data_IF_253714767080
#
_entry.id   IF_253714767080
#
_cell.length_a   1.000
_cell.length_b   1.000
_cell.length_c   1.000
_cell.angle_alpha   90.00
_cell.angle_beta   90.00
_cell.angle_gamma   90.00
#
_symmetry.space_group_name_H-M   'P 1'
#
loop_
_entity.id
_entity.type
_entity.pdbx_description
1 polymer ?
#
# COMPACT_ATOMS: atom_id res chain seq x y z
N UNK A 1 53.63 -39.58 4.25
CA UNK A 1 52.82 -40.15 3.96
C UNK A 1 51.27 -39.38 4.15
N UNK A 2 50.49 -39.87 3.01
CA UNK A 2 49.00 -39.58 2.50
C UNK A 2 49.02 -37.99 2.56
N UNK A 3 48.22 -37.14 2.07
CA UNK A 3 48.03 -38.12 -0.18
C UNK A 3 47.48 -36.61 -0.67
N UNK A 4 47.52 -36.75 -1.73
CA UNK A 4 46.97 -35.57 -2.86
C UNK A 4 45.53 -35.45 -2.92
N UNK A 5 44.62 -34.12 -3.39
CA UNK A 5 43.72 -34.10 -3.86
C UNK A 5 42.65 -32.68 -4.23
N UNK A 6 43.67 -32.62 -5.55
CA UNK A 6 43.26 -31.77 -6.47
C UNK A 6 41.54 -31.85 -6.89
N UNK A 7 41.14 -30.59 -6.39
CA UNK A 7 39.95 -30.36 -7.15
C UNK A 7 39.88 -30.01 -8.55
N UNK A 8 39.24 -30.94 -9.83
CA UNK A 8 38.46 -30.62 -10.69
C UNK A 8 38.44 -29.04 -10.57
N UNK A 9 38.23 -28.24 -10.66
CA UNK A 9 37.68 -26.60 -11.20
C UNK A 9 37.40 -27.27 -12.75
N UNK A 10 36.43 -28.07 -13.08
CA UNK A 10 35.70 -27.91 -14.26
C UNK A 10 34.66 -26.83 -14.25
N UNK A 11 35.82 -25.63 -14.39
CA UNK A 11 34.61 -24.34 -15.16
C UNK A 11 34.93 -24.67 -16.33
N UNK A 12 33.99 -25.31 -17.07
CA UNK A 12 33.29 -24.69 -18.38
C UNK A 12 33.52 -23.82 -18.88
N UNK A 13 35.06 -23.10 -18.65
CA UNK A 13 34.83 -21.92 -20.26
C UNK A 13 34.74 -21.84 -21.42
N UNK A 14 33.41 -22.13 -21.23
CA UNK A 14 32.33 -21.35 -22.65
C UNK A 14 31.98 -19.44 -22.63
N UNK A 15 32.59 -19.06 -22.70
CA UNK A 15 31.66 -17.71 -22.78
C UNK A 15 30.02 -17.03 -22.61
N UNK A 16 30.12 -16.89 -21.37
CA UNK A 16 28.70 -16.26 -20.24
C UNK A 16 27.89 -15.77 -21.25
N UNK A 17 26.88 -15.72 -22.35
CA UNK A 17 26.44 -15.01 -23.13
C UNK A 17 26.28 -14.22 -22.31
N UNK A 18 26.27 -12.66 -23.34
CA UNK A 18 25.45 -11.56 -22.78
C UNK A 18 24.47 -11.34 -22.55
N UNK A 19 23.25 -12.71 -22.70
CA UNK A 19 22.06 -12.66 -22.47
C UNK A 19 22.32 -13.81 -21.02
N UNK A 20 23.11 -14.39 -20.42
CA UNK A 20 23.27 -14.49 -19.25
C UNK A 20 23.73 -13.72 -18.22
N UNK A 21 24.46 -12.97 -18.42
CA UNK A 21 24.95 -11.73 -17.77
C UNK A 21 23.17 -10.50 -17.11
N UNK A 22 22.82 -10.54 -18.33
CA UNK A 22 21.83 -9.76 -18.21
C UNK A 22 20.47 -10.72 -17.33
N UNK A 23 20.47 -12.11 -17.78
CA UNK A 23 19.24 -12.92 -16.82
C UNK A 23 20.17 -12.94 -15.22
N UNK A 24 21.36 -12.74 -15.19
CA UNK A 24 21.97 -12.83 -13.54
C UNK A 24 21.84 -11.41 -12.55
N UNK A 25 22.00 -10.17 -13.85
CA UNK A 25 21.87 -9.09 -13.16
C UNK A 25 19.67 -8.66 -12.68
N UNK A 26 19.27 -9.08 -13.60
CA UNK A 26 17.88 -9.14 -13.69
C UNK A 26 17.29 -10.00 -12.56
N UNK A 27 17.95 -11.19 -11.95
CA UNK A 27 17.46 -11.59 -10.65
C UNK A 27 17.76 -11.24 -9.65
N UNK A 28 19.30 -10.38 -9.65
CA UNK A 28 19.74 -9.59 -8.38
C UNK A 28 18.89 -8.46 -8.20
N UNK A 29 18.45 -7.71 -9.34
CA UNK A 29 17.47 -6.66 -8.82
C UNK A 29 16.21 -7.00 -8.59
N UNK A 30 15.56 -8.77 -8.65
CA UNK A 30 14.23 -8.92 -8.45
C UNK A 30 14.72 -9.20 -6.83
N UNK A 31 15.89 -9.86 -6.83
CA UNK A 31 16.12 -9.67 -4.97
C UNK A 31 15.96 -8.78 -4.01
N UNK A 32 17.08 -7.66 -4.32
CA UNK A 32 16.55 -6.32 -3.63
C UNK A 32 15.16 -6.02 -3.51
N UNK A 33 14.38 -5.90 -4.44
CA UNK A 33 13.21 -5.54 -4.51
C UNK A 33 12.37 -5.89 -3.72
N UNK A 34 12.30 -7.50 -3.55
CA UNK A 34 12.14 -8.47 -2.92
C UNK A 34 12.26 -8.42 -1.30
N UNK A 35 13.37 -7.34 -0.99
CA UNK A 35 13.94 -7.73 0.30
C UNK A 35 13.23 -6.24 1.20
N UNK A 36 13.29 -5.34 0.10
CA UNK A 36 12.90 -4.10 0.49
C UNK A 36 11.37 -4.18 0.82
N UNK A 37 10.48 -4.98 -0.36
CA UNK A 37 8.85 -5.21 0.24
C UNK A 37 8.50 -6.25 1.33
N UNK A 38 10.20 -7.44 1.93
CA UNK A 38 9.95 -7.81 3.03
C UNK A 38 9.90 -6.95 4.20
N UNK A 39 10.93 -5.94 3.87
CA UNK A 39 11.24 -4.98 5.16
C UNK A 39 10.10 -4.21 5.09
N UNK A 40 9.76 -3.39 4.34
CA UNK A 40 8.01 -2.87 4.59
C UNK A 40 7.20 -3.33 5.00
N UNK A 41 7.10 -4.73 4.55
CA UNK A 41 5.85 -5.45 5.26
C UNK A 41 6.42 -5.64 7.12
N UNK A 42 7.95 -6.02 7.48
CA UNK A 42 7.55 -6.10 8.38
C UNK A 42 7.77 -4.48 9.11
N UNK A 43 7.66 -3.39 8.85
CA UNK A 43 7.41 -2.40 9.56
C UNK A 43 6.02 -2.06 9.91
N UNK A 44 5.63 -2.44 8.48
CA UNK A 44 4.03 -2.02 8.84
C UNK A 44 3.34 -2.81 9.90
N UNK A 45 3.91 -4.51 9.57
CA UNK A 45 3.26 -5.52 11.00
C UNK A 45 3.87 -5.00 12.09
N UNK A 46 5.09 -4.24 12.75
CA UNK A 46 5.03 -3.52 13.77
C UNK A 46 4.85 -3.08 14.35
N UNK A 47 4.46 -1.93 13.10
CA UNK A 47 3.68 -0.58 13.00
C UNK A 47 2.06 -0.95 13.75
N UNK A 48 1.50 -2.15 12.90
CA UNK A 48 -0.20 -2.33 13.09
C UNK A 48 0.73 -3.23 14.78
N UNK A 49 1.65 -4.07 15.25
CA UNK A 49 1.01 -5.12 16.27
C UNK A 49 1.18 -3.42 17.79
N UNK A 50 2.31 -2.82 17.59
CA UNK A 50 2.29 -1.14 18.37
C UNK A 50 0.98 -0.72 18.68
N UNK A 51 0.31 -0.72 17.51
CA UNK A 51 -1.40 0.22 17.52
C UNK A 51 -2.28 -1.10 18.27
N UNK A 52 -1.97 -2.19 17.90
CA UNK A 52 -3.10 -3.44 18.02
C UNK A 52 -2.78 -3.44 19.61
N UNK A 53 -1.76 -3.23 20.37
CA UNK A 53 -0.93 -3.24 21.89
C UNK A 53 -2.03 -2.21 23.01
N UNK A 54 -2.71 -1.30 21.97
CA UNK A 54 -3.78 -0.25 22.85
C UNK A 54 -5.29 -0.73 22.46
N UNK A 55 -5.56 -1.61 21.57
CA UNK A 55 -7.19 -2.46 21.45
C UNK A 55 -7.60 -2.97 22.73
N UNK A 56 -7.14 -3.34 23.29
CA UNK A 56 -7.87 -4.47 24.28
C UNK A 56 -8.20 -3.23 25.60
N UNK A 57 -7.13 -2.15 25.51
CA UNK A 57 -7.73 -1.27 26.48
C UNK A 57 -8.48 -0.58 26.13
N UNK A 58 -8.67 -0.34 24.86
CA UNK A 58 -10.02 0.32 24.09
C UNK A 58 -11.03 -0.01 24.25
N UNK A 59 -11.55 -1.46 24.26
CA UNK A 59 -12.50 -2.38 24.36
C UNK A 59 -13.11 -2.33 25.73
N UNK A 60 -11.85 -2.54 26.70
CA UNK A 60 -12.59 -2.25 27.46
C UNK A 60 -12.76 -0.96 28.53
N UNK A 61 -12.23 0.01 28.19
CA UNK A 61 -12.68 1.42 28.50
C UNK A 61 -14.09 1.60 28.06
N UNK A 62 -14.27 1.10 26.53
CA UNK A 62 -15.48 1.47 25.88
C UNK A 62 -16.76 0.57 26.83
N UNK A 63 -16.92 -0.68 26.76
CA UNK A 63 -17.72 -1.69 27.85
C UNK A 63 -17.41 -0.59 28.98
N UNK A 64 -16.94 -0.26 30.11
CA UNK A 64 -17.22 0.52 31.08
C UNK A 64 -17.58 1.50 31.00
N UNK A 65 -17.13 3.03 29.89
CA UNK A 65 -17.92 4.11 29.61
C UNK A 65 -19.15 3.79 29.19
N UNK A 66 -19.62 2.53 28.71
CA UNK A 66 -21.29 2.57 28.57
C UNK A 66 -22.05 2.10 29.45
N UNK A 67 -21.10 0.76 30.54
CA UNK A 67 -22.02 1.08 32.06
C UNK A 67 -22.35 2.04 32.42
N UNK A 68 -21.38 2.94 32.70
CA UNK A 68 -21.34 3.96 33.42
C UNK A 68 -22.14 5.19 32.86
N UNK A 69 -22.28 4.87 31.75
CA UNK A 69 -23.27 5.90 30.75
C UNK A 69 -24.71 5.29 30.98
N UNK A 70 -24.87 3.98 31.06
CA UNK A 70 -26.53 3.51 31.74
C UNK A 70 -26.69 3.87 33.11
N UNK A 71 -25.69 3.60 34.10
CA UNK A 71 -25.91 4.12 35.58
C UNK A 71 -26.06 5.58 35.42
N UNK A 72 -25.25 6.67 34.65
CA UNK A 72 -25.71 7.95 34.83
C UNK A 72 -26.99 8.32 34.55
N UNK A 73 -27.07 7.37 33.17
CA UNK A 73 -28.96 7.84 32.63
C UNK A 73 -29.80 7.65 33.65
N UNK A 74 -29.74 6.08 34.49
CA UNK A 74 -30.79 5.77 35.11
C UNK A 74 -30.42 6.22 36.64
N UNK A 75 -29.37 6.81 36.81
CA UNK A 75 -29.76 7.98 38.13
C UNK A 75 -29.92 9.00 37.83
N UNK A 76 -30.17 9.56 36.45
CA UNK A 76 -30.71 10.90 36.02
C UNK A 76 -32.39 10.87 36.35
N UNK A 77 -32.53 9.46 35.64
CA UNK A 77 -34.33 9.19 35.60
C UNK A 77 -34.69 9.52 37.12
N UNK A 78 -33.88 8.44 37.87
CA UNK A 78 -34.05 8.32 39.33
C UNK A 78 -34.33 10.21 39.80
N UNK A 79 -33.48 10.89 39.99
CA UNK A 79 -33.42 11.94 40.04
C UNK A 79 -34.34 12.95 39.74
N UNK A 80 -34.47 12.96 38.24
CA UNK A 80 -36.17 13.54 37.89
C UNK A 80 -37.22 12.83 38.60
N UNK A 81 -37.26 11.39 38.81
CA UNK A 81 -38.83 10.88 39.52
C UNK A 81 -38.72 11.33 41.00
N UNK A 82 -37.54 12.17 41.90
CA UNK A 82 -38.00 12.91 42.93
C UNK A 82 -39.00 13.90 42.58
N UNK A 83 -39.17 14.71 41.52
CA UNK A 83 -40.12 15.70 41.58
C UNK A 83 -41.43 15.03 40.00
N UNK A 84 -41.03 14.49 39.61
CA UNK A 84 -41.52 13.85 38.39
C UNK A 84 -42.21 12.10 38.54
N UNK A 85 -43.55 12.28 37.93
CA UNK A 85 -43.97 10.66 38.02
C UNK A 85 -42.81 9.74 37.59
N UNK A 86 -42.31 8.58 37.96
CA UNK A 86 -41.55 7.51 37.78
C UNK A 86 -41.00 7.29 36.14
N UNK A 87 -42.36 6.89 35.56
CA UNK A 87 -42.82 6.44 33.98
C UNK A 87 -42.25 7.91 33.10
N UNK A 88 -42.85 9.01 33.92
CA UNK A 88 -42.21 10.05 32.78
C UNK A 88 -41.23 10.84 32.73
N UNK A 89 -40.40 10.89 34.01
CA UNK A 89 -38.75 10.95 34.26
C UNK A 89 -37.96 9.86 33.56
N UNK A 90 -38.75 8.88 33.24
CA UNK A 90 -37.28 7.48 32.53
C UNK A 90 -37.82 8.08 30.80
N UNK A 91 -39.06 8.48 30.30
CA UNK A 91 -39.37 9.04 29.45
C UNK A 91 -38.86 10.06 28.73
N UNK A 92 -38.72 10.98 29.49
CA UNK A 92 -37.74 12.27 29.25
C UNK A 92 -36.53 12.17 29.13
N UNK A 93 -35.74 11.63 30.12
CA UNK A 93 -34.64 10.85 29.81
C UNK A 93 -33.95 10.26 28.78
N UNK A 94 -34.69 9.37 28.22
CA UNK A 94 -34.47 8.50 27.15
C UNK A 94 -35.03 9.27 25.93
N UNK A 95 -36.12 9.85 25.55
CA UNK A 95 -36.40 11.17 24.67
C UNK A 95 -35.29 12.21 24.08
N UNK A 96 -34.35 12.90 25.15
CA UNK A 96 -33.34 13.33 25.24
C UNK A 96 -31.63 12.60 25.10
N UNK A 97 -32.05 11.22 25.00
CA UNK A 97 -31.13 10.44 24.87
C UNK A 97 -31.34 10.15 23.01
N UNK A 98 -32.29 9.99 22.79
CA UNK A 98 -32.90 9.68 21.39
C UNK A 98 -32.58 10.85 20.54
N UNK A 99 -32.77 12.14 21.09
CA UNK A 99 -32.37 13.25 20.40
C UNK A 99 -30.86 13.70 20.51
N UNK A 100 -30.73 13.57 21.28
CA UNK A 100 -28.78 13.52 20.84
C UNK A 100 -28.11 12.54 20.31
N UNK A 101 -28.52 11.52 20.71
CA UNK A 101 -28.56 9.66 19.92
C UNK A 101 -28.52 10.65 17.81
N UNK A 102 -29.50 11.14 17.65
CA UNK A 102 -30.14 11.64 16.09
C UNK A 102 -29.08 13.14 16.05
N UNK A 103 -28.57 13.67 16.68
CA UNK A 103 -27.36 15.10 16.58
C UNK A 103 -26.23 14.13 15.81
N UNK A 104 -25.83 13.05 16.68
CA UNK A 104 -24.41 12.83 16.90
C UNK A 104 -24.61 11.52 15.43
N UNK A 105 -25.44 11.29 14.97
CA UNK A 105 -25.43 10.33 13.93
C UNK A 105 -25.61 11.56 12.69
N UNK A 106 -26.20 12.51 12.61
CA UNK A 106 -26.49 13.14 11.60
C UNK A 106 -24.99 14.07 11.50
N UNK A 107 -24.77 14.33 12.62
CA UNK A 107 -22.88 14.50 12.19
C UNK A 107 -22.00 13.76 12.07
N UNK A 108 -22.08 12.68 12.46
CA UNK A 108 -20.94 11.78 12.23
C UNK A 108 -21.27 10.95 10.38
N UNK A 109 -22.53 11.69 9.94
CA UNK A 109 -22.99 11.40 8.34
C UNK A 109 -22.70 11.94 7.59
N UNK A 110 -22.49 13.26 7.96
CA UNK A 110 -21.84 14.40 7.49
C UNK A 110 -20.45 15.16 7.40
N UNK A 111 -19.82 14.28 8.56
CA UNK A 111 -18.51 13.98 8.52
C UNK A 111 -17.75 12.87 7.43
N UNK A 112 -18.81 11.75 7.57
CA UNK A 112 -18.17 10.77 6.60
C UNK A 112 -18.58 11.39 5.20
N UNK A 113 -19.21 12.01 4.83
CA UNK A 113 -19.48 12.62 3.35
C UNK A 113 -18.72 13.36 2.86
N UNK A 114 -17.90 13.93 4.06
CA UNK A 114 -16.54 14.98 3.92
C UNK A 114 -15.67 14.03 3.23
N UNK A 115 -15.48 12.89 3.55
CA UNK A 115 -14.22 12.19 3.42
C UNK A 115 -14.14 11.41 2.16
N UNK A 116 -13.48 12.00 0.82
CA UNK A 116 -13.61 11.49 -0.79
C UNK A 116 -12.81 9.87 -0.31
N UNK A 117 -13.77 9.20 -0.25
CA UNK A 117 -13.35 7.72 -0.25
C UNK A 117 -11.76 7.04 -1.32
N UNK A 118 -11.85 8.01 -2.51
CA UNK A 118 -11.20 7.94 -3.55
C UNK A 118 -9.83 8.34 -3.69
N UNK A 119 -8.27 7.70 -3.56
CA UNK A 119 -6.95 7.68 -3.18
C UNK A 119 -6.41 8.97 -4.43
N UNK A 120 -7.63 10.39 -4.83
CA UNK A 120 -7.64 10.52 -6.26
C UNK A 120 -5.87 11.14 -6.19
N UNK A 121 -5.39 11.42 -4.94
CA UNK A 121 -3.64 12.13 -5.43
C UNK A 121 -3.46 10.14 -6.13
N UNK A 122 -3.04 9.39 -5.65
CA UNK A 122 -2.68 7.92 -5.57
C UNK A 122 -2.74 7.38 -7.03
N UNK A 123 -4.21 7.36 -7.62
CA UNK A 123 -4.90 7.43 -8.51
C UNK A 123 -4.60 8.27 -10.04
N UNK A 124 -3.94 9.34 -9.20
CA UNK A 124 -3.60 10.72 -10.28
C UNK A 124 -1.89 10.09 -10.79
N UNK A 125 -1.22 9.70 -9.41
CA UNK A 125 0.00 9.33 -9.88
C UNK A 125 0.32 7.99 -10.59
N UNK A 126 -0.48 7.54 -10.45
CA UNK A 126 -0.38 6.29 -10.98
C UNK A 126 -0.81 6.38 -12.86
N UNK A 127 -1.44 7.38 -13.03
CA UNK A 127 -1.82 7.46 -14.11
C UNK A 127 -1.00 8.73 -14.97
N UNK A 128 -0.39 9.43 -14.29
CA UNK A 128 0.90 10.21 -14.57
C UNK A 128 1.98 9.07 -15.08
N UNK A 129 2.30 7.80 -14.33
CA UNK A 129 3.54 6.67 -14.43
C UNK A 129 3.24 6.20 -15.78
N UNK A 130 1.64 5.92 -16.35
CA UNK A 130 1.49 4.96 -17.02
C UNK A 130 1.39 5.93 -18.08
N UNK A 131 1.40 7.47 -18.45
CA UNK A 131 1.31 8.21 -19.64
C UNK A 131 3.09 8.28 -19.71
N UNK A 132 3.52 8.57 -18.71
CA UNK A 132 5.52 8.47 -19.25
C UNK A 132 5.72 7.34 -19.73
N UNK A 133 5.70 5.73 -19.35
CA UNK A 133 6.05 5.08 -20.05
C UNK A 133 5.32 4.75 -20.77
N UNK A 134 4.33 4.81 -21.49
CA UNK A 134 3.65 4.82 -23.07
C UNK A 134 4.46 6.27 -24.21
N UNK A 135 4.28 6.97 -23.40
CA UNK A 135 5.57 8.23 -24.31
C UNK A 135 6.07 7.68 -24.67
N UNK A 136 7.44 7.35 -23.37
CA UNK A 136 9.00 6.60 -23.66
C UNK A 136 8.59 5.58 -24.99
N UNK A 137 7.57 5.01 -24.63
CA UNK A 137 6.97 3.45 -25.61
C UNK A 137 7.28 3.88 -27.37
N UNK A 138 6.56 4.89 -27.91
CA UNK A 138 6.37 5.59 -28.66
C UNK A 138 7.62 6.41 -29.43
N UNK A 139 8.24 7.27 -28.14
CA UNK A 139 9.28 7.91 -29.28
C UNK A 139 10.60 6.81 -29.36
N UNK A 140 10.97 5.53 -28.50
CA UNK A 140 11.74 4.72 -28.83
C UNK A 140 11.14 4.23 -30.05
N UNK A 141 9.69 3.96 -30.50
CA UNK A 141 9.29 3.50 -31.76
C UNK A 141 10.08 4.07 -33.11
N UNK A 142 9.68 5.35 -32.61
CA UNK A 142 10.45 5.93 -33.63
C UNK A 142 11.38 6.24 -33.86
N UNK A 143 12.34 6.28 -32.78
CA UNK A 143 13.92 6.49 -33.17
C UNK A 143 14.61 5.04 -33.50
N UNK A 144 13.63 3.73 -33.37
CA UNK A 144 13.85 2.85 -34.29
C UNK A 144 13.96 2.84 -35.93
N UNK A 145 12.61 3.68 -36.10
CA UNK A 145 12.30 3.84 -37.79
C UNK A 145 13.43 4.46 -37.90
N UNK A 146 14.04 5.51 -37.89
CA UNK A 146 14.96 6.48 -38.59
C UNK A 146 16.29 5.51 -38.43
N UNK A 147 16.65 3.98 -37.72
CA UNK A 147 17.86 4.33 -38.16
C UNK A 147 17.64 2.97 -39.56
N UNK A 148 18.18 3.54 -40.71
CA UNK A 148 18.51 3.31 -42.04
C UNK A 148 18.79 1.42 -41.81
N UNK A 149 18.81 0.79 -42.65
CA UNK A 149 19.73 -0.27 -42.30
C UNK A 149 21.00 -0.55 -43.06
N UNK A 150 21.81 -0.75 -41.94
CA UNK A 150 23.25 -0.87 -42.69
C UNK A 150 23.54 -1.15 -43.91
N UNK A 151 23.88 -0.11 -45.28
CA UNK A 151 24.38 -0.38 -46.21
C UNK A 151 24.68 -2.06 -46.61
N UNK A 152 24.36 -2.85 -47.16
CA UNK A 152 24.49 -4.16 -47.51
C UNK A 152 25.22 -3.76 -48.85
N UNK A 153 26.97 -3.87 -48.71
CA UNK A 153 27.02 -4.57 -50.25
C UNK A 153 27.33 -2.94 -51.22
N UNK A 154 28.25 -2.51 -51.02
CA UNK A 154 29.03 -1.50 -52.14
C UNK A 154 29.83 -2.78 -52.67
N UNK A 155 29.60 -3.35 -54.09
CA UNK A 155 30.59 -3.79 -54.84
C UNK A 155 31.75 -3.12 -55.15
N UNK A 156 33.03 -4.04 -54.49
CA UNK A 156 33.99 -2.98 -54.99
C UNK A 156 34.23 -3.37 -56.46
N UNK A 157 33.91 -3.31 -57.43
CA UNK A 157 34.09 -3.42 -58.81
C UNK A 157 34.77 -2.50 -59.75
N UNK A 158 35.07 -1.48 -59.00
CA UNK A 158 35.19 -0.18 -60.12
C UNK A 158 36.40 0.63 -59.42
N UNK A 159 37.93 0.54 -58.94
CA UNK A 159 38.74 1.05 -58.67
C UNK A 159 39.99 1.24 -59.93
N UNK A 160 39.90 2.11 -60.67
CA UNK A 160 41.14 2.29 -61.24
C UNK A 160 42.46 1.94 -60.87
N UNK A 161 43.07 1.49 -61.26
CA UNK A 161 44.32 1.55 -61.55
C UNK A 161 45.82 2.70 -61.77
N UNK A 162 46.03 3.39 -61.29
CA UNK A 162 47.16 4.22 -61.31
C UNK A 162 47.75 4.98 -60.56
#
# INVERSE_FOLDING_TARGET
MSSSTTRPTDHPSGDRSIGQIIASVSDDLKSVVSAEVALAKLEVQASLKEAAKGAPMLVVAGVLALYALGLLLTAAAWALALVWPTWLAFLAVGVLLVALAGVLALAGIRLLKKVDPKPTRAIAHAQETLAAVKEGREAGAEHAALIPPSRAEVPLSDRPVV
#
